data_IF_569252363686
#
_entry.id   IF_569252363686
#
_cell.length_a   1.000
_cell.length_b   1.000
_cell.length_c   1.000
_cell.angle_alpha   90.00
_cell.angle_beta   90.00
_cell.angle_gamma   90.00
#
_symmetry.space_group_name_H-M   'P 1'
#
loop_
_entity.id
_entity.type
_entity.pdbx_description
1 polymer ?
#
# COMPACT_ATOMS: atom_id res chain seq x y z
N UNK A 1 -6.90 12.30 3.50
CA UNK A 1 -5.97 12.10 2.75
C UNK A 1 -5.07 11.17 3.07
N UNK A 2 -4.39 10.93 4.07
CA UNK A 2 -3.70 10.24 4.91
C UNK A 2 -4.05 8.97 5.68
N UNK A 3 -5.84 8.87 5.57
CA UNK A 3 -6.09 7.41 6.30
C UNK A 3 -5.62 6.09 5.61
N UNK A 4 -5.77 5.95 4.29
CA UNK A 4 -5.59 4.58 3.23
C UNK A 4 -3.99 4.64 3.64
N UNK A 5 -3.11 5.51 3.40
CA UNK A 5 -1.72 5.48 3.45
C UNK A 5 -1.54 4.66 5.06
N UNK A 6 -2.12 4.87 5.83
CA UNK A 6 -1.49 4.36 6.72
C UNK A 6 -2.31 2.96 7.35
N UNK A 7 -3.49 2.84 6.86
CA UNK A 7 -4.36 1.42 7.05
C UNK A 7 -3.02 0.45 6.07
N UNK A 8 -2.91 1.05 4.84
CA UNK A 8 -1.76 0.10 4.67
C UNK A 8 -0.86 -0.37 4.98
N UNK A 9 0.35 0.62 5.39
CA UNK A 9 1.56 0.12 6.62
C UNK A 9 0.98 -0.54 7.33
N UNK A 10 -0.16 -0.21 8.34
CA UNK A 10 -0.28 -0.86 9.12
C UNK A 10 -0.68 -2.95 8.93
N UNK A 11 -1.38 -2.76 7.55
CA UNK A 11 -1.75 -4.15 6.82
C UNK A 11 -0.38 -5.01 6.53
N UNK A 12 0.53 -3.80 6.20
CA UNK A 12 2.00 -4.54 5.97
C UNK A 12 3.26 -4.88 6.72
N UNK A 13 2.75 -4.05 7.80
CA UNK A 13 3.46 -4.74 9.26
C UNK A 13 2.86 -6.23 9.52
N UNK A 14 1.53 -6.17 9.54
CA UNK A 14 0.84 -7.27 9.92
C UNK A 14 0.79 -8.62 9.10
N UNK A 15 1.78 -8.36 7.87
CA UNK A 15 2.47 -9.11 6.42
C UNK A 15 0.93 -9.37 6.03
N UNK A 16 -0.09 -8.56 5.84
CA UNK A 16 -1.42 -8.37 4.75
C UNK A 16 -1.37 -7.76 3.56
N UNK A 17 -0.18 -7.95 2.64
CA UNK A 17 0.42 -8.01 2.05
C UNK A 17 -0.66 -7.17 0.46
N UNK A 18 -1.94 -8.34 0.68
CA UNK A 18 -2.84 -8.15 -0.51
C UNK A 18 -3.41 -7.10 0.34
N UNK A 19 -3.93 -7.06 1.39
CA UNK A 19 -5.28 -5.84 2.03
C UNK A 19 -4.37 -4.24 1.82
N UNK A 20 -2.49 -4.73 2.35
CA UNK A 20 -1.82 -3.02 2.14
C UNK A 20 -2.28 -2.95 0.83
N UNK A 21 -1.96 -3.60 -0.06
CA UNK A 21 -1.53 -3.23 -1.72
C UNK A 21 -3.17 -2.47 -1.93
N UNK A 22 -4.15 -3.01 -1.87
CA UNK A 22 -5.30 -2.38 -2.01
C UNK A 22 -5.85 -1.51 -1.04
N UNK A 23 -5.25 -0.76 0.11
CA UNK A 23 -5.58 0.46 0.58
C UNK A 23 -4.59 1.69 -0.35
N UNK A 24 -3.05 0.85 -0.67
CA UNK A 24 -2.42 2.11 -1.05
C UNK A 24 -3.26 2.11 -2.66
N UNK A 25 -3.79 0.99 -3.23
CA UNK A 25 -4.30 1.48 -4.38
C UNK A 25 -5.92 2.54 -4.67
N UNK A 26 -6.39 2.57 -3.26
CA UNK A 26 -6.91 3.39 -3.15
C UNK A 26 -6.55 5.08 -2.82
N UNK A 27 -5.84 5.24 -2.76
CA UNK A 27 -4.69 6.11 -2.38
C UNK A 27 -4.44 6.95 -3.52
N UNK A 28 -3.92 5.59 -4.19
CA UNK A 28 -3.59 6.29 -6.00
C UNK A 28 -4.61 6.63 -7.01
N UNK A 29 -5.97 5.97 -6.54
CA UNK A 29 -7.08 6.69 -6.88
C UNK A 29 -7.56 7.82 -7.04
N UNK A 30 -7.13 8.49 -5.67
CA UNK A 30 -7.45 9.31 -5.14
C UNK A 30 -6.23 10.80 -5.16
N UNK A 31 -4.99 10.07 -5.17
CA UNK A 31 -3.74 10.86 -5.40
C UNK A 31 -3.12 9.90 -6.77
N UNK A 32 -2.96 9.83 -7.97
CA UNK A 32 -2.26 8.85 -8.85
C UNK A 32 -0.80 9.15 -8.90
N UNK A 33 -0.51 10.72 -8.09
CA UNK A 33 0.82 10.69 -7.95
C UNK A 33 1.76 10.81 -6.87
N UNK A 34 0.64 9.67 -5.96
CA UNK A 34 1.20 9.18 -4.35
C UNK A 34 2.57 8.52 -4.79
N UNK A 35 3.51 8.86 -4.74
CA UNK A 35 5.25 8.18 -4.94
C UNK A 35 5.08 7.28 -3.64
N UNK A 36 4.33 7.56 -2.68
CA UNK A 36 4.74 6.79 -1.56
C UNK A 36 4.13 5.18 -1.35
N UNK A 37 2.83 5.66 -2.00
CA UNK A 37 1.90 4.34 -1.96
C UNK A 37 2.48 3.32 -3.12
N UNK A 38 3.03 4.14 -4.57
CA UNK A 38 3.52 2.79 -5.40
C UNK A 38 4.52 2.35 -4.86
N UNK A 39 5.48 2.90 -3.66
CA UNK A 39 7.24 2.43 -3.57
C UNK A 39 6.07 1.31 -2.49
N UNK A 40 5.08 1.25 -1.72
CA UNK A 40 4.88 0.41 -1.03
C UNK A 40 4.31 -0.48 -1.38
N UNK A 41 3.13 -0.65 -2.30
CA UNK A 41 2.80 -1.70 -3.56
C UNK A 41 3.98 -2.16 -4.12
N UNK A 42 4.85 -1.45 -4.57
CA UNK A 42 5.92 -2.71 -4.90
C UNK A 42 6.66 -3.28 -3.86
N UNK A 43 6.87 -3.25 -2.99
CA UNK A 43 7.32 -3.33 -1.58
C UNK A 43 6.62 -4.89 -1.27
N UNK A 44 5.71 -4.66 -1.15
CA UNK A 44 4.85 -5.51 -0.84
C UNK A 44 4.44 -7.00 -1.88
N UNK A 45 4.32 -6.15 -3.04
CA UNK A 45 4.24 -7.21 -4.25
C UNK A 45 5.55 -8.27 -3.91
N UNK A 46 6.41 -8.01 -3.66
CA UNK A 46 8.13 -8.15 -3.63
C UNK A 46 8.01 -9.18 -2.17
N UNK A 47 7.38 -8.42 -1.60
CA UNK A 47 7.35 -9.68 -0.40
C UNK A 47 6.46 -10.94 -0.39
N UNK A 48 4.99 -10.47 -0.99
CA UNK A 48 4.52 -12.02 -1.58
C UNK A 48 5.24 -12.59 -2.13
N UNK A 49 6.15 -12.49 -3.43
CA UNK A 49 6.70 -13.18 -4.02
C UNK A 49 7.93 -14.48 -3.56
N UNK A 50 8.51 -13.75 -2.36
CA UNK A 50 9.69 -14.36 -1.98
C UNK A 50 9.33 -15.42 -0.55
#
# INVERSE_FOLDING_TARGET
>A
MGQHYSAGVALYEKREYEKAIAEWEEVLKLDPNHKQSKKMIEKARKQMKK
#
